data_IF_869272080637
#
_entry.id   IF_869272080637
#
_cell.length_a   1.000
_cell.length_b   1.000
_cell.length_c   1.000
_cell.angle_alpha   90.00
_cell.angle_beta   90.00
_cell.angle_gamma   90.00
#
_symmetry.space_group_name_H-M   'P 1'
#
loop_
_entity.id
_entity.type
_entity.pdbx_description
1 polymer ?
#
# COMPACT_ATOMS: atom_id res chain seq x y z
N UNK A 1 8.12 -8.82 18.43
CA UNK A 1 6.43 -8.46 18.80
C UNK A 1 6.88 -7.67 20.15
N UNK A 2 6.15 -6.38 20.14
CA UNK A 2 6.07 -4.90 20.89
C UNK A 2 5.85 -5.65 22.74
N UNK A 3 6.40 -5.12 23.17
CA UNK A 3 6.37 -5.07 24.85
C UNK A 3 5.37 -3.92 25.34
N UNK A 4 4.30 -3.78 25.99
CA UNK A 4 4.22 -2.86 26.72
C UNK A 4 5.38 -2.38 27.68
N UNK A 5 4.97 -0.84 27.73
CA UNK A 5 5.65 0.21 27.93
C UNK A 5 7.39 -0.05 27.54
N UNK A 6 7.50 -0.30 26.08
CA UNK A 6 8.70 -0.18 25.77
C UNK A 6 8.82 1.77 24.90
N UNK A 7 9.95 2.00 25.28
CA UNK A 7 10.11 3.42 24.80
C UNK A 7 9.78 3.54 23.07
N UNK A 8 9.02 4.83 22.62
CA UNK A 8 8.76 5.09 21.52
C UNK A 8 10.12 5.07 20.22
N UNK A 9 11.43 5.24 20.97
CA UNK A 9 12.57 6.00 20.28
C UNK A 9 13.42 4.23 19.90
N UNK A 10 12.72 3.28 20.32
CA UNK A 10 13.33 1.70 20.38
C UNK A 10 12.62 1.14 19.45
N UNK A 11 11.28 1.13 18.99
CA UNK A 11 10.41 1.03 17.88
C UNK A 11 11.33 1.26 16.15
N UNK A 12 11.16 -0.19 15.51
CA UNK A 12 11.57 0.11 14.41
C UNK A 12 10.05 1.06 13.55
N UNK A 13 11.34 1.33 12.20
CA UNK A 13 10.23 2.30 11.58
C UNK A 13 8.61 1.53 11.09
N UNK A 14 8.86 0.35 10.93
CA UNK A 14 7.57 -0.76 10.76
C UNK A 14 6.56 -0.79 12.13
N UNK A 15 7.57 -1.00 13.31
CA UNK A 15 6.90 -1.07 14.69
C UNK A 15 5.58 0.17 14.92
N UNK A 16 6.28 1.18 14.98
CA UNK A 16 6.25 2.80 14.95
C UNK A 16 4.98 2.76 14.13
N UNK A 17 4.81 2.43 13.04
CA UNK A 17 3.77 2.47 11.41
C UNK A 17 2.26 1.67 11.99
N UNK A 18 3.03 -0.12 12.30
CA UNK A 18 1.66 -0.83 13.13
C UNK A 18 1.26 -0.24 14.37
N UNK A 19 1.82 0.46 15.38
CA UNK A 19 0.93 1.60 16.42
C UNK A 19 0.25 2.24 16.00
N UNK A 20 0.71 2.96 15.03
CA UNK A 20 -0.14 4.40 14.04
C UNK A 20 -1.38 3.78 14.01
N UNK A 21 -1.41 2.80 12.81
CA UNK A 21 -2.23 2.28 12.31
C UNK A 21 -3.52 1.24 13.38
N UNK A 22 -2.62 0.91 14.77
CA UNK A 22 -3.53 -0.17 15.57
C UNK A 22 -4.22 1.30 16.22
N UNK A 23 -4.07 2.07 16.31
CA UNK A 23 -4.53 3.26 17.06
C UNK A 23 -5.68 3.87 16.05
N UNK A 24 -5.52 3.75 15.02
CA UNK A 24 -6.79 4.28 13.86
C UNK A 24 -7.77 3.67 13.58
N UNK A 25 -7.48 2.18 14.08
CA UNK A 25 -8.31 1.08 13.99
C UNK A 25 -9.34 0.92 15.09
N UNK A 26 -8.65 1.59 16.33
CA UNK A 26 -9.47 1.29 17.36
C UNK A 26 -10.28 2.84 17.16
N UNK A 27 -10.20 3.93 16.79
CA UNK A 27 -11.23 4.84 16.54
C UNK A 27 -12.70 4.26 15.86
N UNK A 28 -13.74 5.11 16.27
CA UNK A 28 -14.68 5.23 15.75
C UNK A 28 -14.69 5.91 14.19
N UNK A 29 -14.77 5.13 13.22
CA UNK A 29 -14.71 5.68 11.60
C UNK A 29 -16.32 6.45 11.72
N UNK A 30 -15.82 8.03 10.71
CA UNK A 30 -16.49 8.24 10.36
C UNK A 30 -16.97 7.97 8.94
N UNK A 31 -16.32 7.28 8.50
CA UNK A 31 -16.04 6.80 7.09
C UNK A 31 -15.72 7.74 5.83
N UNK A 32 -14.99 8.96 6.60
CA UNK A 32 -14.71 10.36 6.00
C UNK A 32 -13.54 10.76 5.61
N UNK A 33 -12.31 9.40 6.04
CA UNK A 33 -11.09 9.74 6.34
C UNK A 33 -10.22 8.92 5.39
N UNK A 34 -9.21 10.09 4.24
CA UNK A 34 -8.18 9.48 3.38
C UNK A 34 -7.21 9.02 4.11
N UNK A 35 -6.50 7.96 4.17
CA UNK A 35 -5.32 7.68 4.77
C UNK A 35 -4.02 7.58 3.65
N UNK A 36 -2.98 8.22 3.87
CA UNK A 36 -1.69 7.92 2.95
C UNK A 36 -0.77 7.17 3.68
N UNK A 37 -0.28 6.59 2.72
CA UNK A 37 1.16 5.78 3.49
C UNK A 37 2.02 5.92 2.12
N UNK A 38 3.44 5.86 2.50
CA UNK A 38 4.71 5.74 2.05
C UNK A 38 5.22 4.74 2.11
N UNK A 39 5.50 3.75 1.10
CA UNK A 39 6.06 2.34 1.10
C UNK A 39 5.62 1.54 2.75
N UNK A 40 4.15 1.33 3.21
CA UNK A 40 4.13 0.64 3.95
C UNK A 40 4.63 -0.34 4.26
N UNK A 41 5.28 -1.71 3.53
CA UNK A 41 5.48 -2.72 3.08
C UNK A 41 7.30 -2.61 3.63
N UNK A 42 7.99 -1.46 3.11
CA UNK A 42 9.31 -1.43 3.25
C UNK A 42 9.99 -2.37 4.81
N UNK A 43 10.75 -3.16 4.74
CA UNK A 43 11.47 -4.16 5.84
C UNK A 43 10.40 -5.02 6.22
N UNK A 44 8.84 -5.12 5.79
CA UNK A 44 8.13 -6.26 6.99
C UNK A 44 8.52 -7.73 5.74
N UNK A 45 8.63 -8.98 6.89
CA UNK A 45 8.27 -10.16 6.05
C UNK A 45 6.84 -10.26 4.97
N UNK A 46 7.10 -11.11 4.27
CA UNK A 46 5.93 -11.53 3.13
C UNK A 46 4.90 -11.73 4.38
N UNK A 47 4.74 -13.10 5.60
CA UNK A 47 3.70 -12.88 6.39
C UNK A 47 3.14 -11.68 6.78
N UNK A 48 3.97 -11.23 6.94
CA UNK A 48 3.28 -9.84 7.68
C UNK A 48 2.70 -8.62 6.67
N UNK A 49 2.76 -8.66 5.51
CA UNK A 49 2.68 -7.90 4.38
C UNK A 49 0.78 -8.12 4.16
N UNK A 50 0.44 -9.67 4.68
CA UNK A 50 -0.91 -10.09 4.56
C UNK A 50 -1.85 -9.75 5.78
N UNK A 51 -0.97 -9.45 6.64
CA UNK A 51 -1.62 -8.69 7.76
C UNK A 51 -1.98 -6.98 8.18
N UNK A 52 -0.57 -6.80 7.45
CA UNK A 52 -1.40 -5.21 6.65
C UNK A 52 -1.92 -4.99 5.58
N UNK A 53 -2.17 -5.82 4.91
CA UNK A 53 -3.47 -5.98 3.58
C UNK A 53 -4.60 -5.89 4.71
N UNK A 54 -4.80 -7.09 5.14
CA UNK A 54 -6.17 -6.96 6.33
C UNK A 54 -6.85 -5.98 7.06
N UNK A 55 -5.25 -5.38 7.78
CA UNK A 55 -5.66 -4.17 8.27
C UNK A 55 -6.02 -2.89 7.40
N UNK A 56 -5.75 -2.67 6.39
CA UNK A 56 -5.97 -1.58 5.24
C UNK A 56 -7.16 -1.86 4.78
N UNK A 57 -7.63 -3.06 4.36
CA UNK A 57 -8.83 -3.32 3.67
C UNK A 57 -9.91 -3.26 5.33
N UNK A 58 -10.16 -3.60 6.22
CA UNK A 58 -10.74 -3.12 7.07
C UNK A 58 -11.16 -1.26 7.01
N UNK A 59 -9.73 -0.90 7.22
CA UNK A 59 -10.20 1.15 7.23
C UNK A 59 -11.07 0.90 5.73
N UNK A 60 -11.03 0.55 4.53
CA UNK A 60 -11.61 0.99 3.37
C UNK A 60 -13.36 0.17 3.74
N UNK A 61 -13.79 -1.14 4.23
CA UNK A 61 -14.36 -1.54 4.34
C UNK A 61 -15.27 -0.25 5.48
N UNK A 62 -14.73 -0.01 6.41
CA UNK A 62 -15.51 1.38 6.91
C UNK A 62 -15.58 2.75 6.66
N UNK A 63 -15.48 2.28 4.96
CA UNK A 63 -16.28 3.54 4.51
C UNK A 63 -15.10 4.88 4.29
N UNK A 64 -13.69 4.62 4.40
CA UNK A 64 -12.45 5.13 4.27
C UNK A 64 -11.77 4.92 2.85
N UNK A 65 -10.90 5.84 2.70
CA UNK A 65 -9.94 5.73 1.52
C UNK A 65 -9.14 5.79 2.12
N UNK A 66 -8.03 4.86 1.10
CA UNK A 66 -6.92 4.39 1.16
C UNK A 66 -6.00 4.26 0.07
N UNK A 67 -5.00 5.33 -0.20
CA UNK A 67 -3.78 5.75 -0.71
C UNK A 67 -2.43 5.27 -0.47
N UNK A 68 -1.83 4.20 -1.16
CA UNK A 68 -0.54 3.57 -0.68
C UNK A 68 -0.04 3.87 -2.05
N UNK A 69 2.05 4.39 -1.80
CA UNK A 69 3.10 4.62 -2.24
C UNK A 69 3.50 3.01 -2.21
N UNK A 70 3.19 2.18 -3.22
CA UNK A 70 4.30 1.11 -3.09
C UNK A 70 4.88 0.74 -4.83
N UNK A 71 5.59 -0.33 -4.59
CA UNK A 71 6.31 -0.89 -5.27
C UNK A 71 6.56 -2.75 -5.24
N UNK A 72 5.91 -3.08 -4.18
CA UNK A 72 5.75 -4.47 -4.44
C UNK A 72 4.30 -5.41 -4.79
N UNK A 73 4.75 -6.06 -5.74
CA UNK A 73 3.45 -6.33 -6.27
C UNK A 73 2.14 -7.09 -5.62
N UNK A 74 2.86 -7.81 -4.58
CA UNK A 74 2.01 -8.54 -3.83
C UNK A 74 0.72 -7.61 -2.78
N UNK A 75 0.97 -5.91 -2.82
CA UNK A 75 0.64 -4.97 -2.56
C UNK A 75 -0.60 -4.82 -3.79
N UNK A 76 0.36 -4.73 -4.43
CA UNK A 76 -0.61 -3.94 -5.83
C UNK A 76 -1.57 -4.46 -6.43
N UNK A 77 -1.24 -6.10 -6.80
CA UNK A 77 -2.34 -6.54 -7.05
C UNK A 77 -3.47 -6.94 -6.32
N UNK A 78 -3.50 -6.63 -5.12
CA UNK A 78 -4.56 -6.67 -4.25
C UNK A 78 -5.20 -5.23 -4.24
N UNK A 79 -5.10 -4.31 -4.95
CA UNK A 79 -5.33 -3.02 -4.72
C UNK A 79 -6.84 -2.88 -5.86
N UNK A 80 -7.48 -2.30 -5.65
CA UNK A 80 -8.71 -1.98 -5.91
C UNK A 80 -8.96 -0.54 -7.27
N UNK A 81 -7.76 0.40 -7.14
CA UNK A 81 -7.02 0.81 -7.99
C UNK A 81 -5.90 1.06 -7.88
N UNK A 82 -5.03 1.51 -9.25
CA UNK A 82 -4.10 1.33 -9.49
C UNK A 82 -3.53 2.94 -10.33
N UNK A 83 -2.66 3.51 -9.86
CA UNK A 83 -2.16 5.07 -10.77
C UNK A 83 -0.76 4.60 -10.87
N UNK A 84 -0.21 4.03 -12.32
CA UNK A 84 0.96 3.73 -12.56
C UNK A 84 1.74 5.25 -13.62
N UNK A 85 2.93 5.76 -12.55
CA UNK A 85 3.87 7.00 -12.88
C UNK A 85 4.62 6.68 -13.56
N UNK A 86 5.14 7.04 -14.69
CA UNK A 86 6.45 6.71 -15.46
C UNK A 86 6.80 7.65 -16.69
N UNK A 87 7.12 7.13 -17.58
CA UNK A 87 7.79 6.01 -17.76
C UNK A 87 8.91 5.39 -16.97
N UNK A 88 10.12 6.44 -16.86
CA UNK A 88 11.60 6.32 -16.32
C UNK A 88 11.09 6.86 -14.69
N UNK A 89 12.44 7.17 -14.00
CA UNK A 89 12.71 7.94 -12.96
C UNK A 89 13.15 9.32 -12.98
N UNK A 90 12.58 10.50 -12.24
CA UNK A 90 13.72 11.55 -12.69
C UNK A 90 12.74 12.61 -13.48
N UNK A 91 13.68 13.44 -14.44
CA UNK A 91 13.12 14.16 -15.93
C UNK A 91 12.24 13.14 -16.70
N UNK A 92 12.84 12.32 -16.71
CA UNK A 92 12.15 11.21 -17.65
C UNK A 92 10.63 10.73 -17.03
N UNK A 93 10.28 10.77 -15.92
CA UNK A 93 9.15 10.69 -15.76
C UNK A 93 8.13 11.56 -15.47
N UNK A 94 7.06 11.59 -14.03
CA UNK A 94 5.82 12.37 -13.97
C UNK A 94 4.84 12.43 -15.11
N UNK A 95 5.11 11.51 -15.85
CA UNK A 95 3.66 11.52 -16.58
C UNK A 95 2.69 9.77 -15.91
N UNK A 96 1.45 10.28 -16.31
CA UNK A 96 0.20 9.07 -16.00
C UNK A 96 0.54 7.95 -17.13
N UNK A 97 1.05 7.04 -17.00
CA UNK A 97 1.38 6.10 -17.88
C UNK A 97 0.13 5.13 -17.49
N UNK A 98 -0.32 4.53 -16.72
CA UNK A 98 -1.73 3.88 -16.94
C UNK A 98 -2.77 4.23 -15.45
N UNK A 99 -3.95 3.82 -15.58
CA UNK A 99 -4.79 3.68 -14.24
C UNK A 99 -5.84 2.87 -14.52
N UNK A 100 -6.41 2.28 -13.53
CA UNK A 100 -7.54 1.35 -13.34
C UNK A 100 -7.22 0.12 -12.53
N UNK A 101 -7.80 -0.78 -12.67
CA UNK A 101 -7.84 -2.12 -11.86
C UNK A 101 -6.38 -2.82 -12.68
N UNK A 102 -6.10 -3.67 -11.57
CA UNK A 102 -4.58 -4.19 -11.27
C UNK A 102 -5.01 -4.70 -13.24
N UNK A 103 -5.54 -5.72 -13.02
CA UNK A 103 -5.86 -6.14 -14.43
C UNK A 103 -6.11 -5.17 -15.55
N UNK A 104 -6.49 -4.15 -15.63
CA UNK A 104 -6.60 -3.00 -16.78
C UNK A 104 -4.87 -2.33 -17.08
N UNK A 105 -4.69 -2.29 -15.84
CA UNK A 105 -3.04 -1.71 -15.64
C UNK A 105 -1.78 -3.19 -16.56
N UNK A 106 -2.17 -4.33 -15.97
CA UNK A 106 -1.57 -5.08 -16.44
C UNK A 106 -1.57 -4.91 -17.97
N UNK A 107 -2.71 -5.02 -18.62
CA UNK A 107 -2.71 -5.18 -20.25
C UNK A 107 -1.99 -3.91 -20.78
N UNK A 108 -1.29 -2.55 -20.08
CA UNK A 108 -0.53 -1.80 -20.57
C UNK A 108 0.57 -2.15 -21.19
N UNK A 109 1.21 -2.21 -22.14
CA UNK A 109 2.44 -2.02 -22.81
C UNK A 109 3.47 -1.22 -22.50
N UNK A 110 2.86 -0.07 -21.94
CA UNK A 110 4.00 1.01 -22.10
C UNK A 110 4.23 1.12 -20.44
N UNK A 111 3.17 0.21 -19.37
CA UNK A 111 3.89 0.66 -18.36
C UNK A 111 4.96 -0.32 -17.60
N UNK A 112 5.54 -0.47 -16.90
CA UNK A 112 6.67 -1.11 -16.15
C UNK A 112 5.95 -1.74 -15.46
N UNK A 113 4.68 -1.08 -14.61
CA UNK A 113 4.16 -1.96 -13.34
C UNK A 113 3.31 -3.02 -14.06
N UNK A 114 2.40 -2.67 -15.33
CA UNK A 114 1.61 -3.33 -15.98
C UNK A 114 2.45 -5.07 -16.18
N UNK A 115 3.33 -4.78 -17.13
CA UNK A 115 4.20 -5.91 -17.29
C UNK A 115 4.44 -6.57 -16.12
N UNK A 116 4.25 -6.39 -15.04
CA UNK A 116 5.48 -6.96 -13.89
C UNK A 116 4.02 -7.41 -13.24
N UNK A 117 2.91 -7.03 -13.54
CA UNK A 117 1.21 -7.25 -13.10
C UNK A 117 1.12 -8.67 -13.48
N UNK A 118 0.92 -8.53 -15.00
CA UNK A 118 0.92 -9.21 -15.54
C UNK A 118 1.43 -11.23 -15.77
N UNK A 119 2.91 -10.97 -15.37
CA UNK A 119 3.59 -12.26 -14.76
C UNK A 119 2.57 -12.90 -13.22
N UNK A 120 1.80 -12.09 -12.93
CA UNK A 120 1.43 -12.44 -10.85
C UNK A 120 0.05 -12.09 -10.94
N UNK A 121 -0.66 -12.31 -12.08
CA UNK A 121 -1.56 -12.00 -11.73
C UNK A 121 -2.29 -13.44 -13.11
N UNK A 122 -1.23 -14.19 -13.83
CA UNK A 122 -1.52 -15.07 -14.63
C UNK A 122 -0.98 -16.45 -14.02
#
# INVERSE_FOLDING_TARGET
YIHLGQPATTLSGGEAQRVKLSKELARRSSGKTLYILDEPTTGLHFADIDRLLQVLSRLVDRGNTVVVIEHQLDVIKCADYVIDLGPEGGRAGGALIATGTPEEVAGCAASHTGKALAEVLS
#
